data_IF_188291685710
#
_entry.id   IF_188291685710
#
_cell.length_a   1.000
_cell.length_b   1.000
_cell.length_c   1.000
_cell.angle_alpha   90.00
_cell.angle_beta   90.00
_cell.angle_gamma   90.00
#
_symmetry.space_group_name_H-M   'P 1'
#
loop_
_entity.id
_entity.type
_entity.pdbx_description
1 polymer ?
#
# COMPACT_ATOMS: atom_id res chain seq x y z
N UNK A 1 3.92 0.71 -17.24
CA UNK A 1 5.01 1.84 -18.16
C UNK A 1 5.90 2.61 -16.91
N UNK A 2 6.72 1.07 -16.25
CA UNK A 2 8.05 1.06 -15.54
C UNK A 2 7.61 2.29 -14.34
N UNK A 3 6.47 2.72 -14.10
CA UNK A 3 5.97 3.41 -12.68
C UNK A 3 5.50 2.62 -11.70
N UNK A 4 5.49 2.57 -10.74
CA UNK A 4 5.68 1.88 -9.20
C UNK A 4 4.01 2.89 -8.56
N UNK A 5 3.24 1.85 -8.72
CA UNK A 5 2.04 2.00 -8.48
C UNK A 5 1.55 2.88 -6.99
N UNK A 6 1.08 4.27 -6.94
CA UNK A 6 0.54 4.56 -5.39
C UNK A 6 -1.08 4.17 -5.49
N UNK A 7 -1.05 4.37 -4.01
CA UNK A 7 -2.69 3.94 -3.27
C UNK A 7 -2.28 2.37 -2.34
N UNK A 8 -3.36 2.14 -2.33
CA UNK A 8 -3.76 1.19 -1.08
C UNK A 8 -3.77 -0.28 -1.34
N UNK A 9 -2.97 -1.26 -1.09
CA UNK A 9 -2.90 -2.78 -1.19
C UNK A 9 -3.26 -3.36 0.36
N UNK A 10 -3.41 -5.09 -0.54
CA UNK A 10 -3.34 -5.97 0.62
C UNK A 10 -2.80 -7.30 0.26
N UNK A 11 -1.82 -7.57 0.86
CA UNK A 11 -1.11 -8.64 1.05
C UNK A 11 -1.63 -9.95 1.66
N UNK A 12 -2.65 -11.34 0.59
CA UNK A 12 -3.00 -12.15 1.18
C UNK A 12 -2.04 -13.52 1.08
N UNK A 13 -2.03 -15.18 1.34
CA UNK A 13 -1.57 -16.25 1.34
C UNK A 13 -0.91 -15.80 0.10
N UNK A 14 -2.03 -15.73 -0.87
CA UNK A 14 -1.48 -15.91 -2.35
C UNK A 14 -0.75 -14.90 -3.33
N UNK A 15 0.00 -13.53 -2.13
CA UNK A 15 0.64 -12.61 -2.43
C UNK A 15 2.28 -13.79 -2.40
N UNK A 16 2.38 -14.70 -1.18
CA UNK A 16 3.71 -15.02 -1.12
C UNK A 16 4.42 -15.59 -2.00
N UNK A 17 5.45 -15.74 -2.51
CA UNK A 17 6.97 -16.04 -3.26
C UNK A 17 7.73 -16.36 -2.91
N UNK A 18 8.19 -17.74 -2.53
CA UNK A 18 9.41 -18.17 -2.05
C UNK A 18 10.00 -18.09 -2.94
N UNK A 19 9.86 -18.45 -4.33
CA UNK A 19 10.45 -19.38 -5.02
C UNK A 19 10.98 -18.31 -6.01
N UNK A 20 10.85 -16.83 -5.91
CA UNK A 20 11.57 -15.77 -6.87
C UNK A 20 12.47 -15.58 -7.39
N UNK A 21 12.96 -15.49 -8.34
CA UNK A 21 14.33 -15.08 -8.71
C UNK A 21 14.92 -13.83 -8.69
N UNK A 22 14.21 -12.84 -7.60
CA UNK A 22 14.56 -12.30 -7.10
C UNK A 22 15.23 -12.57 -5.29
N UNK A 23 15.01 -13.97 -4.75
CA UNK A 23 15.36 -13.92 -3.59
C UNK A 23 13.82 -14.66 -2.75
N UNK A 24 13.80 -13.48 -2.86
CA UNK A 24 11.73 -13.73 -2.33
C UNK A 24 11.41 -12.48 -2.49
N UNK A 25 9.80 -12.56 -2.91
CA UNK A 25 8.71 -11.57 -3.20
C UNK A 25 7.67 -11.86 -3.05
N UNK A 26 6.93 -10.68 -2.81
CA UNK A 26 5.38 -10.45 -2.08
C UNK A 26 4.56 -9.89 -3.20
N UNK A 27 3.26 -10.01 -3.66
CA UNK A 27 2.91 -9.63 -4.69
C UNK A 27 2.06 -8.49 -4.31
N UNK A 28 1.74 -7.23 -4.32
CA UNK A 28 1.11 -6.53 -3.77
C UNK A 28 -0.72 -6.23 -4.46
N UNK A 29 -0.90 -7.20 -5.00
CA UNK A 29 -2.53 -7.61 -5.94
C UNK A 29 -2.66 -6.41 -6.58
N UNK A 30 -1.48 -5.18 -7.32
CA UNK A 30 -2.20 -4.99 -8.08
C UNK A 30 -2.40 -5.69 -9.53
N UNK A 31 -3.69 -4.46 -10.21
CA UNK A 31 -4.22 -3.95 -10.09
C UNK A 31 -5.69 -3.91 -8.93
N UNK A 32 -5.78 -2.80 -7.80
CA UNK A 32 -6.97 -2.78 -7.12
C UNK A 32 -8.09 -2.11 -7.56
N UNK A 33 -8.86 -2.32 -7.38
CA UNK A 33 -10.20 -1.58 -7.49
C UNK A 33 -10.41 -0.61 -8.03
N UNK A 34 -9.48 0.53 -7.12
CA UNK A 34 -9.38 2.37 -7.75
C UNK A 34 -8.82 2.28 -8.67
N UNK A 35 -7.50 1.17 -9.33
CA UNK A 35 -6.73 1.24 -10.59
C UNK A 35 -7.63 0.67 -11.44
N UNK A 36 -8.80 -0.59 -11.59
CA UNK A 36 -9.36 -0.67 -12.49
C UNK A 36 -10.30 0.26 -12.84
N UNK A 37 -10.42 1.08 -11.44
CA UNK A 37 -12.01 2.25 -12.42
C UNK A 37 -10.90 3.20 -13.26
N UNK A 38 -10.01 3.72 -13.25
CA UNK A 38 -9.57 4.26 -13.94
C UNK A 38 -8.81 3.95 -14.99
N UNK A 39 -9.19 2.54 -15.31
CA UNK A 39 -8.76 1.99 -16.46
C UNK A 39 -6.88 1.36 -16.32
N UNK A 40 -6.46 1.66 -15.66
CA UNK A 40 -5.13 1.22 -15.02
C UNK A 40 -4.93 -0.39 -15.51
N UNK A 41 -3.73 -0.65 -15.83
CA UNK A 41 -3.88 -2.00 -16.03
C UNK A 41 -2.17 -2.30 -16.03
N UNK A 42 -1.97 -3.61 -15.99
CA UNK A 42 -0.32 -4.33 -15.75
C UNK A 42 -0.96 -5.11 -14.34
N UNK A 43 0.39 -5.97 -14.30
CA UNK A 43 0.21 -6.85 -13.11
C UNK A 43 1.62 -6.96 -12.87
N UNK A 44 2.01 -7.80 -11.77
CA UNK A 44 3.67 -8.29 -11.04
C UNK A 44 4.31 -7.47 -10.61
N UNK A 45 3.64 -6.45 -9.68
CA UNK A 45 4.35 -5.36 -8.98
C UNK A 45 4.77 -5.96 -7.33
N UNK A 46 5.69 -6.32 -7.46
CA UNK A 46 6.39 -6.37 -6.17
C UNK A 46 7.19 -6.25 -5.30
N UNK A 47 7.00 -6.36 -3.77
CA UNK A 47 8.52 -6.04 -3.05
C UNK A 47 9.03 -7.28 -3.50
N UNK A 48 10.59 -6.93 -3.68
CA UNK A 48 11.53 -7.92 -3.24
C UNK A 48 13.00 -7.49 -3.19
N UNK A 49 13.50 -9.06 -3.59
CA UNK A 49 15.38 -8.46 -2.72
C UNK A 49 15.72 -7.94 -4.00
N UNK A 50 17.35 -8.29 -3.99
CA UNK A 50 18.15 -7.59 -5.37
C UNK A 50 17.78 -5.94 -5.30
N UNK A 51 18.75 -5.68 -6.31
CA UNK A 51 18.77 -4.04 -6.57
C UNK A 51 18.13 -4.03 -7.69
N UNK A 52 17.67 -4.49 -8.62
CA UNK A 52 17.16 -3.80 -9.92
C UNK A 52 15.38 -4.39 -10.01
N UNK A 53 14.69 -3.11 -10.22
CA UNK A 53 13.06 -2.60 -10.69
C UNK A 53 12.79 -2.25 -11.59
N UNK A 54 11.90 -2.43 -12.16
CA UNK A 54 11.27 -1.53 -13.81
C UNK A 54 9.90 -1.34 -12.83
N UNK A 55 9.57 -0.59 -12.20
CA UNK A 55 7.59 -0.55 -11.50
C UNK A 55 7.62 -1.50 -10.05
N UNK A 56 8.48 -2.08 -9.58
CA UNK A 56 8.51 -3.02 -8.76
C UNK A 56 9.04 -1.91 -7.27
N UNK A 57 9.32 -2.98 -5.97
CA UNK A 57 9.97 -2.41 -4.90
C UNK A 57 11.26 -3.42 -4.37
N UNK A 58 12.35 -2.71 -5.20
CA UNK A 58 13.31 -3.79 -4.82
C UNK A 58 14.16 -3.02 -3.30
N UNK A 59 14.16 -3.97 -1.97
CA UNK A 59 14.57 -3.64 -1.21
C UNK A 59 15.89 -4.22 -0.53
N UNK A 60 16.29 -4.92 -1.39
CA UNK A 60 17.32 -5.69 -1.24
C UNK A 60 17.07 -7.34 -0.11
N UNK A 61 18.05 -8.22 -0.20
CA UNK A 61 17.75 -9.35 -0.28
C UNK A 61 17.66 -9.26 1.60
N UNK A 62 18.32 -8.67 2.35
CA UNK A 62 17.87 -8.94 3.94
C UNK A 62 17.09 -7.94 4.13
N UNK A 63 16.63 -7.03 3.66
CA UNK A 63 15.87 -6.16 3.88
C UNK A 63 14.49 -6.72 3.52
N UNK A 64 14.04 -8.01 2.40
CA UNK A 64 13.37 -8.56 2.01
C UNK A 64 12.67 -9.73 3.00
N UNK A 65 13.95 -10.54 3.13
CA UNK A 65 13.83 -11.77 4.01
C UNK A 65 13.31 -11.34 5.56
N UNK A 66 13.53 -10.28 5.96
CA UNK A 66 12.23 -9.93 7.38
C UNK A 66 10.99 -9.58 6.73
N UNK A 67 10.96 -8.59 5.81
CA UNK A 67 9.55 -8.28 5.61
C UNK A 67 9.35 -9.38 4.90
N UNK A 68 9.83 -10.26 4.40
CA UNK A 68 8.90 -11.68 4.40
C UNK A 68 8.34 -12.51 4.87
N UNK A 69 9.53 -12.99 5.73
CA UNK A 69 8.84 -13.68 7.55
C UNK A 69 8.16 -12.93 8.14
N UNK A 70 8.24 -11.98 8.60
CA UNK A 70 6.83 -11.54 9.18
C UNK A 70 5.50 -11.14 8.60
N UNK A 71 5.48 -11.12 7.39
CA UNK A 71 4.35 -11.15 6.53
C UNK A 71 3.61 -12.66 6.52
N UNK A 72 4.58 -13.34 5.74
CA UNK A 72 4.50 -14.94 6.11
C UNK A 72 3.91 -15.31 7.20
N UNK A 73 4.62 -15.37 8.37
CA UNK A 73 4.19 -15.37 9.97
C UNK A 73 2.37 -14.91 10.60
N UNK A 74 2.59 -14.04 9.97
CA UNK A 74 1.46 -13.34 10.33
C UNK A 74 0.05 -13.70 9.74
N UNK A 75 0.14 -13.56 8.24
CA UNK A 75 -0.95 -15.17 7.40
C UNK A 75 -1.10 -15.68 8.03
N UNK A 76 0.03 -16.88 8.11
CA UNK A 76 -0.30 -18.49 8.82
C UNK A 76 -0.76 -18.32 10.31
N UNK A 77 -0.76 -17.13 11.26
CA UNK A 77 -1.27 -16.94 12.45
C UNK A 77 -2.42 -16.61 12.45
N UNK A 78 -3.34 -16.58 11.40
CA UNK A 78 -4.52 -15.78 11.37
C UNK A 78 -5.01 -14.55 10.75
N UNK A 79 -4.07 -13.81 10.10
CA UNK A 79 -4.12 -13.01 10.11
C UNK A 79 -4.68 -12.82 8.28
N UNK A 80 -6.20 -12.32 8.11
CA UNK A 80 -6.38 -12.54 6.97
C UNK A 80 -5.58 -11.48 5.46
N UNK A 81 -5.07 -10.87 5.92
CA UNK A 81 -4.52 -9.38 5.04
C UNK A 81 -3.59 -9.13 5.57
N UNK A 82 -2.51 -8.46 4.85
CA UNK A 82 -1.47 -7.24 5.34
C UNK A 82 -1.78 -6.08 4.93
N UNK A 83 -2.21 -5.12 5.21
CA UNK A 83 -1.84 -3.67 4.63
C UNK A 83 -0.78 -3.31 3.98
N UNK A 84 -0.84 -2.67 2.94
CA UNK A 84 0.32 -1.82 2.25
C UNK A 84 -0.35 -0.53 1.86
N UNK A 85 0.41 0.28 2.09
CA UNK A 85 0.31 1.85 1.73
C UNK A 85 1.23 2.50 0.56
N UNK A 86 0.90 2.75 -0.16
CA UNK A 86 2.59 2.80 -1.24
C UNK A 86 2.08 4.37 -1.59
N UNK A 87 3.23 5.75 -1.05
CA UNK A 87 2.52 7.04 -1.20
C UNK A 87 3.95 7.79 -2.19
N UNK A 88 3.18 8.52 -2.80
CA UNK A 88 4.61 9.15 -3.55
C UNK A 88 5.27 10.22 -2.42
N UNK A 89 4.95 10.53 -1.24
CA UNK A 89 5.99 11.12 -0.54
C UNK A 89 5.26 11.35 0.87
N UNK A 90 6.22 11.77 2.10
CA UNK A 90 5.13 12.05 3.45
C UNK A 90 4.37 13.12 3.08
N UNK A 91 3.27 12.81 3.42
CA UNK A 91 1.44 13.30 2.93
C UNK A 91 1.44 14.29 3.88
N UNK A 92 2.41 14.99 4.21
CA UNK A 92 2.10 16.30 5.15
C UNK A 92 1.64 17.65 4.55
N UNK A 93 0.49 18.61 5.21
CA UNK A 93 0.46 19.70 4.00
C UNK A 93 1.08 20.42 3.60
N UNK A 94 2.27 20.75 3.75
CA UNK A 94 3.47 21.48 3.46
C UNK A 94 3.89 20.37 2.34
N UNK A 95 4.04 19.28 2.35
CA UNK A 95 4.84 18.39 0.87
C UNK A 95 3.39 18.53 -0.04
N UNK A 96 2.32 18.39 0.30
CA UNK A 96 1.06 18.47 -0.66
C UNK A 96 1.01 19.66 -1.44
N UNK A 97 1.05 20.80 -0.47
CA UNK A 97 0.55 22.39 -1.07
C UNK A 97 2.14 22.46 -1.97
N UNK A 98 3.18 22.01 -1.89
CA UNK A 98 4.61 21.81 -2.91
C UNK A 98 3.98 21.24 -4.00
N UNK A 99 3.00 20.50 -4.44
CA UNK A 99 2.37 20.04 -5.53
C UNK A 99 1.12 20.38 -6.22
N UNK A 100 0.75 21.55 -5.63
CA UNK A 100 -0.87 22.35 -5.42
C UNK A 100 -0.93 22.09 -7.48
N UNK A 101 0.18 22.22 -7.67
CA UNK A 101 -0.19 21.86 -9.62
C UNK A 101 -0.20 20.78 -9.91
N UNK A 102 -0.03 20.38 -9.55
CA UNK A 102 0.14 18.60 -10.42
C UNK A 102 -0.69 18.26 -10.63
N UNK A 103 -1.01 17.10 -11.71
CA UNK A 103 -2.40 16.77 -11.96
C UNK A 103 -2.58 15.77 -10.90
N UNK A 104 -2.42 15.29 -10.17
CA UNK A 104 -2.55 13.93 -9.53
C UNK A 104 -2.96 14.26 -7.96
N UNK A 105 -2.64 16.04 -7.74
CA UNK A 105 -3.07 16.85 -6.27
C UNK A 105 -4.36 16.17 -6.12
N UNK A 106 -5.57 16.35 -7.15
CA UNK A 106 -6.69 15.74 -6.35
C UNK A 106 -6.45 13.73 -5.89
N UNK A 107 -5.41 13.19 -6.31
CA UNK A 107 -5.83 12.06 -6.13
C UNK A 107 -5.10 11.95 -4.79
N UNK A 108 -4.25 12.37 -4.43
CA UNK A 108 -2.93 12.61 -3.37
C UNK A 108 -3.64 12.78 -2.23
N UNK A 109 -4.35 14.19 -2.46
CA UNK A 109 -5.38 14.36 -1.66
C UNK A 109 -6.91 13.76 -0.76
N UNK A 110 -7.00 12.71 -1.89
CA UNK A 110 -7.63 11.91 -1.39
C UNK A 110 -6.89 10.62 -0.85
N UNK A 111 -5.95 10.51 -0.66
CA UNK A 111 -5.12 9.71 -0.29
C UNK A 111 -4.40 9.95 0.83
N UNK A 112 -4.41 11.01 1.05
CA UNK A 112 -3.55 12.00 2.15
C UNK A 112 -5.00 11.81 3.40
N UNK A 113 -6.07 11.44 3.11
CA UNK A 113 -7.09 11.23 4.33
C UNK A 113 -6.81 9.84 5.04
N UNK A 114 -5.91 8.61 3.69
CA UNK A 114 -5.76 7.76 4.61
C UNK A 114 -4.58 7.57 5.55
N UNK A 115 -3.20 7.88 5.02
CA UNK A 115 -2.17 8.75 5.61
C UNK A 115 -2.51 9.15 7.01
N UNK A 116 -3.24 10.42 6.97
CA UNK A 116 -3.21 11.26 8.24
C UNK A 116 -3.89 10.14 9.48
N UNK A 117 -4.96 9.82 9.20
CA UNK A 117 -5.21 8.65 9.76
C UNK A 117 -4.36 7.53 10.90
N UNK A 118 -3.53 7.00 9.81
CA UNK A 118 -2.40 6.39 10.60
C UNK A 118 -1.65 6.82 11.12
N UNK A 119 -1.31 7.48 10.87
CA UNK A 119 -0.01 8.56 11.43
C UNK A 119 -0.71 9.02 12.69
N UNK A 120 -2.11 9.31 12.92
CA UNK A 120 -2.51 9.90 14.43
C UNK A 120 -3.07 8.54 15.44
N UNK A 121 -3.75 7.45 14.80
CA UNK A 121 -3.48 6.43 15.42
C UNK A 121 -3.24 5.30 15.33
N UNK A 122 -1.56 5.46 14.39
CA UNK A 122 -0.94 3.76 14.00
C UNK A 122 -1.94 2.72 13.79
N UNK A 123 -3.29 2.90 13.04
CA UNK A 123 -4.09 1.66 13.19
C UNK A 123 -4.31 1.95 11.79
N UNK A 124 -4.13 1.34 10.42
CA UNK A 124 -4.72 1.32 9.47
C UNK A 124 -6.10 1.45 8.88
N UNK A 125 -6.72 2.42 8.26
CA UNK A 125 -8.05 2.79 7.98
C UNK A 125 -8.79 1.39 7.19
N UNK A 126 -9.68 0.99 7.30
CA UNK A 126 -10.43 0.19 6.04
C UNK A 126 -10.37 1.54 4.81
N UNK A 127 -9.98 0.98 3.54
CA UNK A 127 -9.80 1.48 2.61
C UNK A 127 -10.85 0.69 1.10
N UNK A 128 -11.81 1.71 1.09
CA UNK A 128 -12.37 1.02 0.32
C UNK A 128 -12.58 2.20 -1.32
N UNK A 129 -13.69 1.50 -1.98
CA UNK A 129 -13.63 2.64 -3.61
C UNK A 129 -14.65 2.60 -3.43
N UNK A 130 -15.55 4.11 -3.90
CA UNK A 130 -16.73 4.36 -4.71
C UNK A 130 -16.88 5.97 -4.91
N UNK A 131 -17.37 5.86 -6.32
CA UNK A 131 -17.23 6.74 -7.26
C UNK A 131 -15.93 6.81 -8.03
N UNK A 132 -15.07 6.40 -8.09
CA UNK A 132 -13.61 6.38 -8.85
C UNK A 132 -12.92 7.06 -7.15
N UNK A 133 -13.09 7.37 -6.52
CA UNK A 133 -12.45 7.85 -4.81
C UNK A 133 -12.31 6.94 -4.35
N UNK A 134 -11.06 6.78 -3.30
CA UNK A 134 -10.87 6.20 -1.77
C UNK A 134 -11.77 6.53 -0.82
N UNK A 135 -12.86 5.42 -0.42
CA UNK A 135 -13.04 6.31 0.86
C UNK A 135 -12.12 5.28 2.27
N UNK A 136 -12.14 6.19 3.32
CA UNK A 136 -11.76 5.68 4.45
C UNK A 136 -12.76 5.59 5.65
N UNK A 137 -12.72 4.38 6.32
CA UNK A 137 -13.28 4.21 7.44
C UNK A 137 -12.30 3.58 8.79
N UNK A 138 -12.63 4.24 9.80
CA UNK A 138 -11.88 4.01 10.69
C UNK A 138 -12.23 2.35 11.27
N UNK A 139 -11.26 1.75 11.86
CA UNK A 139 -11.48 0.43 12.43
C UNK A 139 -12.12 0.15 13.95
N UNK A 140 -12.36 -0.77 14.12
CA UNK A 140 -13.48 -1.06 15.52
C UNK A 140 -12.44 -0.37 16.41
N UNK A 141 -11.01 -0.55 16.81
CA UNK A 141 -10.33 -0.27 17.42
C UNK A 141 -10.51 1.49 18.08
N UNK A 142 -10.42 2.06 16.48
CA UNK A 142 -10.59 3.67 16.68
C UNK A 142 -11.72 4.37 17.16
N UNK A 143 -12.80 3.75 17.01
CA UNK A 143 -14.06 3.82 17.71
C UNK A 143 -14.35 3.85 19.13
N UNK A 144 -13.52 3.36 19.53
CA UNK A 144 -13.47 2.88 21.29
C UNK A 144 -12.40 4.41 21.55
N UNK A 145 -11.54 5.19 20.68
CA UNK A 145 -10.55 6.01 21.47
C UNK A 145 -11.04 7.42 21.57
N UNK A 146 -11.76 7.46 20.93
CA UNK A 146 -12.93 8.96 20.96
C UNK A 146 -14.04 9.48 21.88
N UNK A 147 -13.95 7.91 22.64
CA UNK A 147 -15.20 8.34 23.57
C UNK A 147 -14.44 8.46 25.26
N UNK A 148 -14.19 9.97 25.72
CA UNK A 148 -13.74 10.08 26.82
C UNK A 148 -13.69 12.06 26.92
#
# INVERSE_FOLDING_TARGET
>A
DRQAPEGIYALTPASLNPNSHYHLALNINYPNRYDRNHHRDGDLIMIHGKCSSSGCFAMGNSQIEEIYHMVEAALKQGQKFIYVAIYPFRMSEKNLDAFRRSHWYPFWKNLQSGYLHFEQTHIPPFAGVKGARYIFQKRGRDLNLTQN
#
